data_IF_595151965207
#
_entry.id   IF_595151965207
#
_cell.length_a   1.000
_cell.length_b   1.000
_cell.length_c   1.000
_cell.angle_alpha   90.00
_cell.angle_beta   90.00
_cell.angle_gamma   90.00
#
_symmetry.space_group_name_H-M   'P 1'
#
loop_
_entity.id
_entity.type
_entity.pdbx_description
1 polymer ?
#
# COMPACT_ATOMS: atom_id res chain seq x y z
N UNK A 1 14.28 -2.21 15.59
CA UNK A 1 13.99 -2.40 14.56
C UNK A 1 13.65 -0.17 14.57
N UNK A 2 13.85 -0.01 13.16
CA UNK A 2 14.07 1.65 13.06
C UNK A 2 12.76 2.38 13.30
N UNK A 3 11.86 2.41 14.21
CA UNK A 3 10.55 3.51 14.46
C UNK A 3 11.03 4.56 14.50
N UNK A 4 10.66 6.02 13.71
CA UNK A 4 10.91 7.10 14.00
C UNK A 4 9.42 8.20 13.73
N UNK A 5 9.47 9.14 13.87
CA UNK A 5 8.41 10.10 13.82
C UNK A 5 8.62 11.09 12.77
N UNK A 6 8.25 11.39 11.62
CA UNK A 6 8.36 12.55 10.88
C UNK A 6 7.01 13.11 10.35
N UNK A 7 7.26 14.17 10.61
CA UNK A 7 5.64 15.16 10.41
C UNK A 7 4.76 14.56 11.06
N UNK A 8 4.73 13.80 12.22
CA UNK A 8 3.23 13.70 12.81
C UNK A 8 3.41 12.18 12.15
N UNK A 9 4.20 11.16 11.35
CA UNK A 9 3.58 10.04 10.80
C UNK A 9 4.54 9.29 11.96
N UNK A 10 4.26 7.90 11.71
CA UNK A 10 4.86 6.46 12.53
C UNK A 10 5.53 6.30 11.13
N UNK A 11 6.84 6.24 10.75
CA UNK A 11 7.93 5.63 10.18
C UNK A 11 8.85 4.62 10.79
N UNK A 12 8.10 3.25 10.10
CA UNK A 12 8.75 2.24 10.07
C UNK A 12 9.59 1.61 9.14
N UNK A 13 11.15 1.44 9.08
CA UNK A 13 12.24 0.75 8.39
C UNK A 13 12.23 -0.60 8.79
N UNK A 14 11.44 -1.33 7.98
CA UNK A 14 12.08 -2.64 8.16
C UNK A 14 13.71 -3.47 7.54
N UNK A 15 13.71 -4.61 7.95
CA UNK A 15 15.25 -4.81 7.43
C UNK A 15 15.31 -5.06 6.14
N UNK A 16 13.75 -5.51 5.39
CA UNK A 16 13.97 -5.79 3.93
C UNK A 16 14.46 -4.78 3.28
N UNK A 17 13.65 -4.07 3.52
CA UNK A 17 14.35 -1.86 2.85
C UNK A 17 15.63 -1.94 2.65
N UNK A 18 16.12 -1.91 3.86
CA UNK A 18 17.83 -1.58 4.22
C UNK A 18 18.54 -2.51 3.45
N UNK A 19 18.30 -4.08 3.00
CA UNK A 19 18.72 -5.00 2.48
C UNK A 19 19.08 -4.81 1.14
N UNK A 20 17.21 -4.56 0.29
CA UNK A 20 17.31 -3.57 -0.84
C UNK A 20 18.26 -2.66 -1.40
N UNK A 21 17.97 -1.74 -0.24
CA UNK A 21 19.19 -0.81 -0.72
C UNK A 21 20.55 -0.87 -0.91
N UNK A 22 21.00 -2.05 -0.07
CA UNK A 22 22.35 -2.75 0.44
C UNK A 22 22.78 -3.12 -1.42
N UNK A 23 21.92 -3.92 -1.68
CA UNK A 23 21.55 -4.30 -3.01
C UNK A 23 21.98 -3.72 -3.92
N UNK A 24 20.96 -2.99 -4.29
CA UNK A 24 21.05 -1.62 -5.08
C UNK A 24 23.00 -0.73 -4.86
N UNK A 25 23.19 -0.26 -4.25
CA UNK A 25 24.50 -0.38 -3.79
C UNK A 25 25.73 -1.32 -4.53
N UNK A 26 25.50 -2.37 -3.92
CA UNK A 26 26.29 -3.24 -4.53
C UNK A 26 25.86 -3.50 -6.11
N UNK A 27 25.00 -3.45 -6.69
CA UNK A 27 24.54 -3.89 -8.15
C UNK A 27 25.12 -2.80 -8.81
N UNK A 28 25.11 -1.75 -8.92
CA UNK A 28 25.61 -0.27 -9.58
C UNK A 28 27.50 0.42 -9.08
N UNK A 29 27.36 -0.40 -7.84
CA UNK A 29 28.41 0.27 -7.60
C UNK A 29 29.21 1.52 -7.51
N UNK A 30 30.39 1.91 -6.54
CA UNK A 30 30.90 3.66 -6.75
C UNK A 30 29.93 4.07 -6.30
N UNK A 31 30.17 5.36 -6.98
CA UNK A 31 29.37 6.52 -6.09
C UNK A 31 27.81 6.59 -6.73
N UNK A 32 27.56 5.68 -7.98
CA UNK A 32 26.10 5.56 -8.45
C UNK A 32 25.28 4.81 -7.76
N UNK A 33 26.09 4.12 -7.39
CA UNK A 33 25.17 3.24 -6.03
C UNK A 33 24.51 3.68 -5.05
N UNK A 34 25.45 4.43 -4.47
CA UNK A 34 25.31 5.73 -3.40
C UNK A 34 24.16 5.98 -3.94
N UNK A 35 24.32 7.23 -4.51
CA UNK A 35 23.06 8.12 -5.42
C UNK A 35 21.91 6.94 -5.77
N UNK A 36 21.87 6.25 -6.28
CA UNK A 36 20.88 5.25 -6.93
C UNK A 36 20.02 5.19 -5.45
N UNK A 37 21.09 4.19 -4.72
CA UNK A 37 20.06 3.76 -3.09
C UNK A 37 19.79 5.23 -2.40
N UNK A 38 20.86 5.75 -1.86
CA UNK A 38 19.88 7.58 -1.50
C UNK A 38 18.50 7.79 -1.99
N UNK A 39 19.33 8.40 -3.32
CA UNK A 39 17.64 8.42 -4.29
C UNK A 39 16.41 7.99 -4.25
N UNK A 40 16.69 6.74 -4.00
CA UNK A 40 15.13 5.60 -3.69
C UNK A 40 14.75 5.73 -2.71
N UNK A 41 15.89 5.87 -1.48
CA UNK A 41 14.95 5.86 -0.50
C UNK A 41 14.49 7.36 0.29
N UNK A 42 14.66 8.43 -0.51
CA UNK A 42 14.43 9.85 -0.31
C UNK A 42 13.03 9.70 -0.97
N UNK A 43 13.16 9.39 -2.35
CA UNK A 43 11.88 9.66 -3.07
C UNK A 43 10.51 8.63 -2.19
N UNK A 44 11.23 6.99 -2.21
CA UNK A 44 10.02 6.55 -1.91
C UNK A 44 9.26 7.06 -0.16
N UNK A 45 10.16 7.47 0.72
CA UNK A 45 9.25 7.94 1.50
C UNK A 45 8.91 9.24 1.39
N UNK A 46 9.35 10.23 0.25
CA UNK A 46 8.11 11.13 -0.08
C UNK A 46 7.18 11.01 -0.67
N UNK A 47 7.07 9.38 -1.53
CA UNK A 47 5.80 9.42 -1.59
C UNK A 47 5.43 8.50 -1.35
N UNK A 48 5.28 7.95 0.07
CA UNK A 48 4.75 7.32 1.25
C UNK A 48 4.10 8.30 2.17
N UNK A 49 4.85 9.16 2.14
CA UNK A 49 4.03 10.95 2.87
C UNK A 49 3.58 11.33 2.36
N UNK A 50 3.31 11.44 0.77
CA UNK A 50 2.00 11.75 -0.37
C UNK A 50 0.63 11.41 0.44
N UNK A 51 0.74 9.90 0.33
CA UNK A 51 -0.47 9.04 0.18
C UNK A 51 -0.73 9.35 2.19
N UNK A 52 -0.29 9.10 2.82
CA UNK A 52 -0.20 9.51 4.29
C UNK A 52 -1.16 10.77 4.31
N UNK A 53 -0.01 12.27 4.17
CA UNK A 53 -0.74 13.02 3.93
C UNK A 53 -2.00 13.44 3.48
N UNK A 54 -2.58 12.79 2.46
CA UNK A 54 -3.55 12.64 1.56
C UNK A 54 -4.86 12.39 2.35
N UNK A 55 -4.70 10.66 3.03
CA UNK A 55 -5.28 10.07 3.98
C UNK A 55 -5.47 10.73 5.10
N UNK A 56 -4.55 11.58 5.81
CA UNK A 56 -4.71 12.53 6.59
C UNK A 56 -6.05 13.58 6.30
N UNK A 57 -5.80 14.06 5.60
CA UNK A 57 -6.53 14.92 4.98
C UNK A 57 -8.00 14.53 4.80
N UNK A 58 -8.71 13.53 5.15
CA UNK A 58 -9.83 12.97 4.77
C UNK A 58 -9.65 12.45 6.19
N UNK A 59 -9.32 12.67 7.48
CA UNK A 59 -9.55 12.13 8.76
C UNK A 59 -9.41 10.92 8.86
N UNK A 60 -8.47 10.19 8.07
CA UNK A 60 -8.19 8.77 8.53
C UNK A 60 -6.62 8.93 9.20
N UNK A 61 -6.56 8.15 10.08
CA UNK A 61 -4.79 7.41 10.53
C UNK A 61 -4.15 7.01 9.61
N UNK A 62 -2.87 7.65 9.61
CA UNK A 62 -1.72 7.10 8.58
C UNK A 62 -0.73 6.47 8.92
N UNK A 63 0.00 5.46 9.12
CA UNK A 63 1.49 5.00 9.07
C UNK A 63 1.87 4.89 8.23
N UNK A 64 3.30 4.75 8.41
CA UNK A 64 3.94 4.59 7.15
C UNK A 64 4.92 3.18 7.10
N UNK A 65 5.37 2.55 6.63
CA UNK A 65 6.04 1.45 6.63
C UNK A 65 6.36 0.95 5.34
N UNK A 66 8.05 1.13 5.85
CA UNK A 66 9.06 0.69 4.33
C UNK A 66 9.57 -0.68 4.23
N UNK A 67 8.91 -1.65 3.22
CA UNK A 67 9.35 -3.02 3.46
C UNK A 67 10.48 -3.18 2.23
N UNK A 68 10.93 -4.21 1.71
CA UNK A 68 12.42 -5.04 1.25
C UNK A 68 11.67 -4.49 -0.71
N UNK A 69 10.80 -4.66 -1.04
CA UNK A 69 10.76 -4.13 -2.85
C UNK A 69 9.24 -3.62 -2.66
N UNK A 70 8.74 -2.54 -1.56
CA UNK A 70 7.20 -1.85 -1.61
C UNK A 70 7.26 -1.24 -0.79
N UNK A 71 7.18 0.31 -0.55
CA UNK A 71 6.52 1.11 0.39
C UNK A 71 5.15 0.88 0.92
N UNK A 72 4.68 0.76 1.56
CA UNK A 72 3.13 1.05 1.74
C UNK A 72 3.27 1.77 3.01
N UNK A 73 2.37 2.98 2.69
CA UNK A 73 1.28 3.69 3.76
C UNK A 73 0.36 3.35 4.26
N UNK A 74 0.20 2.18 4.89
CA UNK A 74 -0.86 2.03 5.95
C UNK A 74 -1.80 2.75 6.25
N UNK A 75 -2.70 3.17 5.92
CA UNK A 75 -3.66 3.93 6.35
C UNK A 75 -5.27 3.33 7.09
N UNK A 76 -5.80 3.53 8.17
CA UNK A 76 -6.95 2.83 8.85
C UNK A 76 -8.13 4.43 8.22
N UNK A 77 -8.91 4.15 7.98
CA UNK A 77 -9.69 5.30 7.86
C UNK A 77 -10.65 5.11 9.01
N UNK A 78 -11.05 6.24 9.64
CA UNK A 78 -12.09 6.47 10.23
C UNK A 78 -13.51 6.38 9.92
N UNK A 79 -13.76 6.19 8.60
CA UNK A 79 -14.94 6.20 8.45
C UNK A 79 -14.75 5.75 7.04
N UNK A 80 -15.96 5.01 5.84
CA UNK A 80 -16.09 4.64 4.70
C UNK A 80 -15.44 5.99 3.93
N UNK A 81 -14.32 5.71 2.99
CA UNK A 81 -13.70 6.49 2.11
C UNK A 81 -14.50 7.09 1.12
N UNK A 82 -14.65 7.78 0.18
CA UNK A 82 -15.62 8.26 -0.91
C UNK A 82 -14.46 7.58 -2.00
N UNK A 83 -15.20 7.21 -3.18
CA UNK A 83 -13.73 6.98 -4.00
C UNK A 83 -13.54 8.18 -5.21
N UNK A 84 -13.58 9.33 -4.41
CA UNK A 84 -12.55 10.29 -4.78
C UNK A 84 -11.82 11.06 -3.89
N UNK A 85 -11.76 10.53 -2.55
CA UNK A 85 -11.14 10.46 -1.78
C UNK A 85 -10.05 9.10 -1.36
N UNK A 86 -10.21 8.13 -2.13
CA UNK A 86 -9.47 6.77 -2.64
C UNK A 86 -8.51 7.33 -3.79
N UNK A 87 -9.12 7.70 -4.52
CA UNK A 87 -8.25 8.18 -6.12
C UNK A 87 -7.19 9.46 -5.28
N UNK A 88 -7.89 10.13 -4.79
CA UNK A 88 -7.32 11.38 -4.58
C UNK A 88 -5.73 10.83 -3.61
N UNK A 89 -6.19 9.94 -2.67
CA UNK A 89 -4.77 8.79 -1.83
C UNK A 89 -4.10 8.44 -2.69
N UNK A 90 -4.78 7.57 -3.83
CA UNK A 90 -3.75 6.82 -4.68
C UNK A 90 -3.08 7.98 -5.81
N UNK A 91 -3.12 9.08 -5.82
CA UNK A 91 -2.33 9.93 -7.04
C UNK A 91 -1.58 10.34 -6.07
N UNK A 92 -1.67 10.69 -4.90
CA UNK A 92 -0.90 11.56 -4.00
C UNK A 92 0.34 11.21 -3.59
N UNK A 93 0.71 9.83 -4.06
CA UNK A 93 2.08 9.22 -3.52
C UNK A 93 2.89 9.81 -4.96
N UNK A 94 2.68 9.64 -6.04
CA UNK A 94 3.42 9.46 -7.20
C UNK A 94 3.28 11.15 -7.33
N UNK A 95 2.29 11.87 -7.50
CA UNK A 95 2.28 13.57 -7.39
C UNK A 95 3.17 14.12 -6.71
N UNK A 96 3.46 13.83 -5.37
CA UNK A 96 4.58 14.11 -4.55
C UNK A 96 6.13 14.18 -4.89
N UNK A 97 6.13 12.88 -5.29
CA UNK A 97 7.38 12.34 -6.03
C UNK A 97 7.84 12.89 -6.95
N UNK A 98 6.77 12.89 -8.21
CA UNK A 98 7.24 13.58 -9.07
C UNK A 98 7.56 14.65 -8.76
N UNK A 99 7.00 15.21 -8.31
CA UNK A 99 7.08 16.90 -8.19
C UNK A 99 8.22 17.29 -7.17
N UNK A 100 8.47 16.42 -6.70
CA UNK A 100 9.61 17.11 -5.88
C UNK A 100 11.10 16.55 -6.47
N UNK A 101 11.02 15.55 -7.30
CA UNK A 101 11.95 14.89 -7.96
C UNK A 101 12.18 16.30 -9.19
N UNK A 102 11.32 17.11 -10.26
CA UNK A 102 11.22 18.02 -10.86
C UNK A 102 11.96 19.07 -10.11
N UNK A 103 11.65 19.79 -9.14
CA UNK A 103 12.00 20.76 -8.09
C UNK A 103 13.25 20.49 -8.27
N UNK A 104 13.74 19.61 -7.03
CA UNK A 104 15.38 19.09 -6.82
C UNK A 104 16.46 18.90 -8.14
N UNK A 105 15.90 18.77 -9.55
CA UNK A 105 16.56 18.83 -10.47
C UNK A 105 16.97 19.76 -10.55
N UNK A 106 15.69 20.75 -11.18
CA UNK A 106 15.69 22.27 -11.24
C UNK A 106 16.42 22.83 -10.56
N UNK A 107 16.86 22.71 -9.03
CA UNK A 107 17.54 24.15 -8.15
C UNK A 107 19.27 23.32 -8.95
N UNK A 108 19.64 21.81 -9.33
CA UNK A 108 20.83 20.76 -9.35
C UNK A 108 21.43 22.09 -10.86
N UNK A 109 20.13 22.65 -11.90
CA UNK A 109 20.08 23.19 -12.77
C UNK A 109 20.13 22.45 -14.12
N UNK A 110 19.71 21.34 -13.71
CA UNK A 110 19.47 20.04 -14.50
C UNK A 110 17.80 20.23 -15.13
N UNK A 111 17.99 20.04 -16.48
CA UNK A 111 16.72 20.36 -16.99
C UNK A 111 15.86 18.85 -16.69
N UNK A 112 15.46 18.09 -16.27
CA UNK A 112 14.25 16.64 -16.51
C UNK A 112 13.73 16.11 -17.69
N UNK A 113 14.23 17.16 -18.84
CA UNK A 113 13.66 16.58 -19.88
C UNK A 113 15.17 16.49 -21.16
N UNK A 114 16.07 17.04 -20.61
CA UNK A 114 17.56 17.35 -21.83
C UNK A 114 18.35 15.70 -20.98
N UNK A 115 18.26 15.00 -22.17
CA UNK A 115 19.34 13.45 -21.60
C UNK A 115 20.40 14.20 -21.25
N UNK A 116 20.81 14.97 -22.17
CA UNK A 116 22.38 15.45 -21.67
C UNK A 116 22.09 15.57 -20.30
N UNK A 117 21.74 17.05 -19.65
CA UNK A 117 21.35 17.09 -18.47
C UNK A 117 21.27 16.06 -17.35
N UNK A 118 20.04 14.94 -17.59
CA UNK A 118 19.93 14.21 -16.69
C UNK A 118 21.07 12.99 -16.34
N UNK A 119 21.89 12.89 -17.79
CA UNK A 119 23.23 11.65 -17.65
C UNK A 119 24.50 12.93 -17.35
N UNK A 120 24.44 13.82 -16.84
CA UNK A 120 25.74 14.73 -16.76
C UNK A 120 26.16 13.87 -15.40
N UNK A 121 25.40 13.51 -14.34
CA UNK A 121 26.53 13.20 -12.99
C UNK A 121 25.61 12.01 -12.33
N UNK A 122 26.07 11.28 -11.57
CA UNK A 122 25.28 10.22 -10.72
C UNK A 122 24.00 10.73 -10.62
N UNK A 123 24.24 11.82 -9.50
CA UNK A 123 23.27 12.16 -8.71
C UNK A 123 21.96 12.77 -10.03
N UNK A 124 22.27 13.31 -11.21
CA UNK A 124 21.30 13.61 -11.83
C UNK A 124 20.28 12.64 -12.33
N UNK A 125 21.15 11.72 -12.62
CA UNK A 125 20.31 10.45 -13.20
C UNK A 125 19.74 9.09 -12.32
N UNK A 126 20.32 9.71 -10.98
CA UNK A 126 19.58 8.71 -9.79
C UNK A 126 18.32 9.40 -9.38
N UNK A 127 18.25 10.88 -9.22
CA UNK A 127 17.30 11.66 -8.82
C UNK A 127 15.80 11.49 -9.85
N UNK A 128 16.88 11.94 -11.59
CA UNK A 128 15.57 11.41 -12.11
C UNK A 128 14.79 10.01 -12.36
N UNK A 129 15.42 8.99 -12.04
CA UNK A 129 14.98 7.75 -11.90
C UNK A 129 14.44 7.58 -10.95
N UNK A 130 14.90 7.66 -9.67
CA UNK A 130 14.17 7.34 -8.65
C UNK A 130 13.05 8.46 -8.27
N UNK A 131 12.78 9.61 -8.57
CA UNK A 131 11.96 10.76 -8.22
C UNK A 131 10.62 10.93 -9.29
N UNK A 132 11.59 11.00 -10.78
CA UNK A 132 10.26 11.09 -11.85
C UNK A 132 9.77 9.46 -12.72
N UNK A 133 10.50 8.91 -13.09
CA UNK A 133 10.45 7.46 -13.72
C UNK A 133 9.74 6.59 -12.84
N UNK A 134 10.14 6.60 -11.45
CA UNK A 134 9.51 5.49 -10.64
C UNK A 134 8.10 6.23 -10.15
N UNK A 135 7.49 7.26 -10.11
CA UNK A 135 6.55 8.01 -10.48
C UNK A 135 5.95 7.45 -10.68
N UNK A 136 5.92 7.53 -11.76
CA UNK A 136 5.84 7.26 -13.29
C UNK A 136 4.91 5.91 -13.81
N UNK A 137 5.80 5.13 -12.69
CA UNK A 137 6.00 3.31 -12.98
C UNK A 137 4.45 3.04 -11.98
N UNK A 138 4.42 4.03 -10.49
CA UNK A 138 3.83 3.74 -9.86
C UNK A 138 2.04 4.13 -10.77
N UNK A 139 2.41 4.88 -11.29
CA UNK A 139 1.04 5.39 -12.23
C UNK A 139 0.47 4.04 -13.09
N UNK A 140 1.56 2.77 -13.54
CA UNK A 140 0.73 1.89 -14.35
C UNK A 140 -0.40 1.31 -13.69
N UNK A 141 -1.24 1.10 -14.47
CA UNK A 141 -2.80 0.57 -13.97
C UNK A 141 -2.84 -0.73 -14.17
N UNK A 142 -1.90 -1.29 -12.81
CA UNK A 142 -1.40 -2.88 -12.84
C UNK A 142 -1.35 -2.71 -10.92
N UNK A 143 -2.14 -4.13 -10.45
CA UNK A 143 -1.60 -3.96 -8.97
C UNK A 143 -0.59 -3.89 -8.30
N UNK A 144 0.44 -4.17 -7.26
CA UNK A 144 -0.08 -3.03 -6.34
C UNK A 144 0.11 -1.92 -6.32
N UNK A 145 0.34 -1.50 -7.91
CA UNK A 145 1.09 0.06 -8.15
C UNK A 145 -0.12 1.11 -8.10
N UNK A 146 -0.11 2.02 -7.79
CA UNK A 146 -1.02 3.35 -7.45
C UNK A 146 -2.30 3.73 -8.55
N UNK A 147 -1.31 3.38 -9.69
CA UNK A 147 -2.52 3.03 -11.36
C UNK A 147 -3.14 2.32 -11.17
N UNK A 148 -3.00 0.91 -10.21
CA UNK A 148 -3.58 0.14 -10.26
C UNK A 148 -4.88 0.59 -9.43
N UNK A 149 -4.54 0.64 -8.29
CA UNK A 149 -5.69 1.18 -7.15
C UNK A 149 -6.42 2.08 -7.84
N UNK A 150 -6.27 3.19 -8.78
CA UNK A 150 -7.16 3.92 -9.40
C UNK A 150 -7.90 3.18 -10.56
N UNK A 151 -7.60 2.79 -11.01
CA UNK A 151 -8.14 1.72 -11.81
C UNK A 151 -8.77 0.49 -10.95
N UNK A 152 -8.54 0.17 -10.35
CA UNK A 152 -9.56 -0.63 -9.29
C UNK A 152 -10.82 0.09 -8.55
N UNK A 153 -11.07 1.69 -8.32
CA UNK A 153 -11.73 2.12 -7.61
C UNK A 153 -12.75 2.15 -8.86
N UNK A 154 -12.36 2.47 -10.63
CA UNK A 154 -12.94 2.14 -11.65
C UNK A 154 -14.12 0.84 -11.99
N UNK A 155 -13.18 -0.39 -12.11
CA UNK A 155 -13.79 -1.41 -12.34
C UNK A 155 -14.61 -1.57 -11.09
N UNK A 156 -14.25 -0.97 -9.77
CA UNK A 156 -15.51 -1.64 -8.88
C UNK A 156 -16.50 -0.97 -9.07
N UNK A 157 -16.81 0.64 -9.68
CA UNK A 157 -18.03 1.09 -9.87
C UNK A 157 -18.63 0.54 -10.75
N UNK A 158 -18.31 0.13 -11.83
CA UNK A 158 -18.56 -0.98 -12.90
C UNK A 158 -19.26 -2.14 -12.32
N UNK A 159 -18.65 -2.41 -11.47
CA UNK A 159 -18.97 -4.20 -10.54
C UNK A 159 -18.69 -4.23 -9.68
N UNK A 160 -19.35 -3.57 -8.26
CA UNK A 160 -19.40 -3.52 -6.62
C UNK A 160 -18.82 -4.55 -6.46
N UNK A 161 -19.53 -5.93 -6.73
CA UNK A 161 -19.23 -7.33 -6.02
C UNK A 161 -17.69 -7.49 -6.38
N UNK A 162 -17.36 -7.60 -8.13
CA UNK A 162 -16.25 -8.60 -8.13
C UNK A 162 -15.20 -7.62 -8.92
N UNK A 163 -14.96 -6.16 -8.54
CA UNK A 163 -14.00 -4.90 -9.20
C UNK A 163 -12.84 -5.73 -8.68
N UNK A 164 -12.64 -5.62 -7.08
CA UNK A 164 -11.55 -5.78 -6.70
C UNK A 164 -10.11 -7.74 -7.69
N UNK A 165 -11.28 -8.22 -7.51
CA UNK A 165 -10.73 -9.80 -7.83
C UNK A 165 -10.82 -9.63 -9.44
N UNK A 166 -11.26 -8.82 -9.98
CA UNK A 166 -11.57 -8.68 -11.56
C UNK A 166 -10.07 -7.86 -11.94
N UNK A 167 -9.92 -6.80 -10.88
CA UNK A 167 -8.48 -5.76 -10.81
C UNK A 167 -7.29 -6.79 -10.54
N UNK A 168 -7.35 -7.97 -9.56
CA UNK A 168 -6.19 -8.75 -9.42
C UNK A 168 -6.04 -9.58 -10.60
N UNK A 169 -6.97 -10.51 -11.19
CA UNK A 169 -6.55 -11.13 -12.25
C UNK A 169 -6.23 -10.39 -13.34
N UNK A 170 -6.75 -9.09 -13.74
CA UNK A 170 -6.39 -8.09 -15.03
C UNK A 170 -4.74 -8.15 -14.93
N UNK A 171 -3.95 -7.72 -14.00
CA UNK A 171 -2.81 -7.50 -13.48
C UNK A 171 -2.26 -8.85 -13.38
N UNK A 172 -2.42 -9.73 -13.06
CA UNK A 172 -1.38 -11.21 -12.94
C UNK A 172 -1.36 -11.11 -14.67
N UNK A 173 -2.76 -10.82 -15.90
CA UNK A 173 -2.62 -11.19 -16.81
C UNK A 173 -1.59 -10.61 -17.57
N UNK A 174 -2.13 -9.27 -17.36
CA UNK A 174 -0.81 -8.44 -17.74
C UNK A 174 0.67 -8.28 -17.38
N UNK A 175 0.83 -8.61 -16.03
CA UNK A 175 1.93 -8.72 -15.71
C UNK A 175 2.71 -9.97 -16.13
N UNK A 176 2.32 -11.38 -16.63
CA UNK A 176 2.42 -12.64 -17.03
C UNK A 176 2.65 -12.43 -18.35
N UNK A 177 1.92 -11.39 -19.12
CA UNK A 177 2.82 -11.12 -20.32
C UNK A 177 3.64 -10.27 -20.58
N UNK A 178 3.74 -9.03 -19.50
CA UNK A 178 5.25 -8.75 -19.29
C UNK A 178 6.53 -9.35 -18.99
N UNK A 179 6.23 -10.72 -18.39
CA UNK A 179 6.94 -11.40 -17.85
C UNK A 179 7.80 -12.31 -19.40
N UNK A 180 6.78 -13.07 -20.04
CA UNK A 180 6.64 -13.54 -21.43
C UNK A 180 7.54 -12.78 -22.44
N UNK A 181 7.14 -11.85 -22.51
CA UNK A 181 7.52 -10.55 -23.59
C UNK A 181 9.05 -10.44 -22.83
N UNK A 182 9.16 -9.74 -21.73
CA UNK A 182 10.68 -9.73 -21.22
C UNK A 182 11.56 -10.87 -21.84
N UNK A 183 10.96 -12.18 -21.69
CA UNK A 183 12.15 -13.19 -21.56
C UNK A 183 12.91 -13.35 -23.37
N UNK A 184 11.10 -13.11 -23.80
CA UNK A 184 11.22 -13.14 -25.20
C UNK A 184 12.36 -12.05 -25.91
N UNK A 185 12.13 -11.08 -25.49
CA UNK A 185 12.30 -9.66 -26.74
C UNK A 185 13.52 -8.87 -25.91
N UNK A 186 15.19 -8.93 -26.74
CA UNK A 186 15.99 -8.23 -25.70
C UNK A 186 16.35 -6.82 -25.19
N UNK A 187 15.34 -6.34 -25.55
CA UNK A 187 15.11 -4.70 -25.08
C UNK A 187 14.06 -4.76 -23.73
N UNK A 188 13.66 -5.93 -23.75
CA UNK A 188 12.49 -5.71 -22.21
C UNK A 188 13.24 -6.86 -21.69
N UNK A 189 14.57 -7.25 -21.60
CA UNK A 189 15.57 -8.50 -20.29
C UNK A 189 15.44 -7.18 -19.10
N UNK A 190 16.04 -6.31 -19.80
CA UNK A 190 16.27 -4.94 -18.22
C UNK A 190 14.97 -5.09 -17.26
N UNK A 191 13.74 -5.06 -17.81
CA UNK A 191 13.00 -4.85 -16.99
C UNK A 191 11.91 -6.36 -16.35
N UNK A 192 13.07 -7.98 -16.74
CA UNK A 192 12.33 -8.73 -16.47
C UNK A 192 12.51 -9.13 -14.70
N UNK A 193 13.52 -8.51 -13.81
CA UNK A 193 13.29 -8.58 -12.14
C UNK A 193 12.00 -7.99 -11.68
N UNK A 194 11.78 -6.40 -12.33
CA UNK A 194 11.01 -6.08 -11.80
C UNK A 194 9.74 -6.98 -12.10
N UNK A 195 9.18 -7.02 -13.77
CA UNK A 195 7.70 -7.64 -13.76
C UNK A 195 7.62 -8.99 -13.21
N UNK A 196 8.77 -9.87 -12.61
CA UNK A 196 8.77 -10.76 -12.23
C UNK A 196 8.39 -10.86 -10.71
N UNK A 197 8.41 -10.07 -9.87
CA UNK A 197 8.35 -9.46 -8.48
C UNK A 197 6.80 -8.99 -8.89
N UNK A 198 6.91 -8.29 -9.37
CA UNK A 198 5.18 -7.66 -10.09
C UNK A 198 4.42 -8.74 -10.09
N UNK A 199 4.63 -10.26 -10.52
CA UNK A 199 3.72 -11.12 -10.80
C UNK A 199 3.45 -12.20 -8.97
N UNK A 200 5.14 -11.90 -8.73
CA UNK A 200 5.16 -13.03 -7.37
C UNK A 200 4.60 -11.89 -6.48
N UNK A 201 4.20 -10.85 -6.45
CA UNK A 201 3.17 -9.92 -5.33
C UNK A 201 1.47 -10.04 -5.86
N UNK A 202 1.46 -10.13 -6.85
CA UNK A 202 0.12 -10.44 -7.19
C UNK A 202 -0.49 -11.88 -7.08
N UNK A 203 0.36 -12.55 -7.37
CA UNK A 203 0.15 -14.17 -6.94
C UNK A 203 -0.20 -14.30 -5.71
N UNK A 204 0.68 -13.57 -5.02
CA UNK A 204 0.90 -13.89 -3.46
C UNK A 204 -0.71 -13.42 -2.70
N UNK A 205 -0.95 -11.53 -3.21
CA UNK A 205 -2.27 -11.25 -3.12
C UNK A 205 -3.58 -12.65 -3.76
N UNK A 206 -3.31 -12.85 -4.36
CA UNK A 206 -4.48 -13.77 -5.41
C UNK A 206 -4.97 -15.00 -4.11
N UNK A 207 -3.52 -15.17 -3.81
CA UNK A 207 -3.45 -16.38 -2.57
C UNK A 207 -4.35 -16.32 -1.81
N UNK A 208 -4.04 -15.24 -1.03
CA UNK A 208 -4.69 -14.40 -0.15
C UNK A 208 -6.36 -14.10 -0.17
N UNK A 209 -6.39 -13.74 -1.30
CA UNK A 209 -7.99 -13.37 -1.46
C UNK A 209 -8.32 -15.14 -1.46
N UNK A 210 -8.28 -15.51 -2.29
CA UNK A 210 -8.45 -17.17 -2.38
C UNK A 210 -8.57 -17.82 -0.67
N UNK A 211 -7.95 -18.04 -0.05
CA UNK A 211 -7.73 -18.28 1.50
C UNK A 211 -8.40 -17.63 2.13
N UNK A 212 -8.96 -16.43 2.19
CA UNK A 212 -9.86 -15.77 2.71
C UNK A 212 -11.09 -16.22 2.29
N UNK A 213 -11.72 -16.49 0.92
CA UNK A 213 -12.61 -16.88 0.41
C UNK A 213 -12.98 -18.16 0.88
N UNK A 214 -12.00 -19.45 0.95
CA UNK A 214 -12.56 -20.40 1.81
C UNK A 214 -12.39 -20.50 2.67
N UNK A 215 -12.04 -20.12 3.32
CA UNK A 215 -12.02 -19.84 5.02
C UNK A 215 -13.72 -19.65 5.62
N UNK A 216 -13.96 -18.52 4.68
CA UNK A 216 -15.14 -17.77 4.83
C UNK A 216 -16.26 -18.48 4.35
N UNK A 217 -15.92 -19.78 3.42
CA UNK A 217 -17.33 -20.29 3.32
C UNK A 217 -17.14 -21.65 3.86
N UNK A 218 -16.20 -21.84 4.62
CA UNK A 218 -16.35 -23.46 5.91
C UNK A 218 -16.64 -23.01 7.09
N UNK A 219 -16.34 -21.88 7.22
CA UNK A 219 -16.43 -21.40 8.87
C UNK A 219 -17.84 -20.49 9.58
N UNK A 220 -18.32 -20.65 10.48
CA UNK A 220 -19.06 -19.58 10.87
C UNK A 220 -18.88 -18.18 10.66
N UNK A 221 -19.78 -16.96 10.39
CA UNK A 221 -19.26 -15.55 10.50
C UNK A 221 -18.35 -15.46 11.80
N UNK A 222 -18.90 -15.99 13.06
CA UNK A 222 -18.01 -15.51 14.35
C UNK A 222 -16.52 -16.44 14.05
N UNK A 223 -16.65 -17.66 13.54
CA UNK A 223 -15.30 -18.16 13.89
C UNK A 223 -14.44 -17.79 12.69
N UNK A 224 -14.70 -17.56 11.41
CA UNK A 224 -14.32 -17.17 10.69
C UNK A 224 -14.15 -15.31 11.23
N UNK A 225 -14.35 -14.24 11.99
CA UNK A 225 -13.77 -13.15 12.53
C UNK A 225 -13.03 -13.43 13.56
N UNK A 226 -12.93 -14.90 14.49
CA UNK A 226 -11.75 -15.56 15.53
C UNK A 226 -10.96 -15.79 14.52
N UNK A 227 -10.94 -16.42 13.68
CA UNK A 227 -9.78 -16.80 12.67
C UNK A 227 -9.03 -15.99 11.97
N UNK A 228 -9.37 -14.77 11.81
CA UNK A 228 -9.14 -13.51 11.20
C UNK A 228 -8.34 -12.99 12.79
N UNK A 229 -8.75 -12.57 13.49
CA UNK A 229 -7.92 -12.24 14.78
C UNK A 229 -6.94 -13.23 15.47
N UNK A 230 -7.03 -14.27 15.12
CA UNK A 230 -5.57 -15.16 15.20
C UNK A 230 -4.98 -14.88 14.67
N UNK A 231 -4.98 -15.08 13.14
CA UNK A 231 -4.14 -14.43 12.23
C UNK A 231 -3.76 -13.15 12.12
N UNK A 232 -3.88 -12.04 13.15
CA UNK A 232 -3.07 -11.38 13.05
C UNK A 232 -3.78 -9.97 12.12
N UNK A 233 -5.11 -10.11 11.69
CA UNK A 233 -5.80 -9.60 10.23
C UNK A 233 -6.88 -8.94 10.96
N UNK A 234 -6.55 -8.10 12.10
CA UNK A 234 -7.35 -7.23 13.15
C UNK A 234 -8.23 -6.61 12.60
N UNK A 235 -7.80 -5.77 11.49
CA UNK A 235 -8.84 -4.86 10.45
C UNK A 235 -9.74 -5.35 9.77
N UNK A 236 -9.15 -6.85 9.10
CA UNK A 236 -10.35 -7.15 8.42
C UNK A 236 -11.18 -8.37 9.64
N UNK A 237 -11.28 -8.34 10.84
CA UNK A 237 -11.78 -9.30 11.82
C UNK A 237 -12.75 -7.72 12.49
N UNK A 238 -12.34 -6.53 12.69
CA UNK A 238 -13.24 -5.92 12.94
C UNK A 238 -14.09 -5.29 11.79
N UNK A 239 -13.61 -5.42 10.67
CA UNK A 239 -14.52 -4.83 9.60
C UNK A 239 -15.83 -5.84 9.73
N UNK A 240 -15.76 -7.09 9.39
CA UNK A 240 -16.20 -8.19 9.11
C UNK A 240 -17.05 -8.30 10.38
N UNK A 241 -16.75 -8.08 11.39
CA UNK A 241 -17.77 -8.09 13.25
C UNK A 241 -18.68 -7.27 13.10
N UNK A 242 -17.95 -5.89 12.59
CA UNK A 242 -18.77 -4.49 12.56
C UNK A 242 -20.13 -4.66 11.33
N UNK A 243 -19.60 -5.02 10.30
CA UNK A 243 -20.99 -5.76 9.08
C UNK A 243 -21.89 -6.73 9.68
N UNK A 244 -21.23 -8.04 10.23
CA UNK A 244 -22.26 -9.07 11.11
C UNK A 244 -23.05 -7.83 12.11
N UNK A 245 -22.59 -7.11 12.65
CA UNK A 245 -23.34 -6.34 14.27
C UNK A 245 -24.41 -5.30 13.66
N UNK A 246 -24.29 -5.21 12.55
CA UNK A 246 -25.43 -3.97 11.67
C UNK A 246 -26.74 -5.34 11.04
N UNK A 247 -25.98 -6.32 10.71
CA UNK A 247 -27.52 -7.44 10.99
C UNK A 247 -28.13 -8.49 11.73
N UNK A 248 -27.25 -8.10 12.54
CA UNK A 248 -27.44 -8.83 14.34
C UNK A 248 -27.04 -8.38 14.99
N UNK A 249 -27.14 -7.10 15.77
CA UNK A 249 -26.27 -6.54 16.61
C UNK A 249 -26.37 -7.40 17.96
N UNK A 250 -25.56 -7.34 18.53
CA UNK A 250 -24.97 -8.32 19.76
C UNK A 250 -23.55 -8.10 20.68
N UNK A 251 -23.43 -8.04 21.84
CA UNK A 251 -22.68 -7.48 22.86
C UNK A 251 -21.42 -8.28 22.32
N UNK A 252 -21.58 -9.70 22.28
CA UNK A 252 -20.21 -10.41 21.80
C UNK A 252 -19.62 -9.80 20.37
N UNK A 253 -20.41 -9.36 19.37
CA UNK A 253 -19.69 -8.87 18.05
C UNK A 253 -18.98 -7.02 18.25
N UNK A 254 -19.89 -6.49 19.14
CA UNK A 254 -19.31 -5.18 19.91
C UNK A 254 -18.10 -5.21 20.26
N UNK A 255 -17.52 -6.24 20.84
CA UNK A 255 -16.65 -6.58 22.32
C UNK A 255 -15.60 -7.06 21.02
N UNK A 256 -15.79 -7.86 20.16
CA UNK A 256 -14.95 -8.39 18.79
C UNK A 256 -14.95 -7.24 18.03
N UNK A 257 -15.16 -6.48 17.65
CA UNK A 257 -15.01 -5.36 16.70
C UNK A 257 -14.03 -4.08 17.95
N UNK A 258 -14.22 -4.14 19.12
CA UNK A 258 -13.37 -3.57 19.94
C UNK A 258 -11.84 -3.84 20.65
N UNK A 259 -12.16 -5.25 20.68
CA UNK A 259 -10.65 -6.53 21.23
C UNK A 259 -9.66 -6.08 18.77
N UNK A 260 -10.69 -6.20 18.28
CA UNK A 260 -9.73 -5.96 17.14
C UNK A 260 -9.26 -4.60 16.57
N UNK A 261 -9.89 -3.48 16.65
CA UNK A 261 -9.45 -2.13 16.57
C UNK A 261 -8.35 -1.81 17.86
N UNK A 262 -8.64 -1.94 18.67
CA UNK A 262 -7.53 -1.85 19.99
C UNK A 262 -6.30 -2.81 19.88
N UNK A 263 -5.85 -3.88 19.23
CA UNK A 263 -4.94 -4.90 18.75
C UNK A 263 -4.62 -3.99 16.98
N UNK A 264 -5.02 -3.21 16.43
CA UNK A 264 -4.72 -2.26 15.41
C UNK A 264 -4.48 -0.72 15.82
N UNK A 265 -4.27 -0.58 16.99
CA UNK A 265 -3.51 0.81 17.26
C UNK A 265 -5.04 1.82 17.34
N UNK A 266 -6.40 1.07 17.09
CA UNK A 266 -7.64 2.49 16.87
C UNK A 266 -8.40 2.41 18.40
N UNK A 267 -6.98 2.72 19.70
CA UNK A 267 -7.91 2.95 20.95
C UNK A 267 -8.98 4.14 21.08
N UNK A 268 -9.64 4.82 19.79
CA UNK A 268 -10.60 5.55 20.51
C UNK A 268 -11.93 5.09 19.78
N UNK A 269 -11.47 4.15 19.09
CA UNK A 269 -12.64 3.08 18.19
C UNK A 269 -13.03 2.43 19.08
N UNK A 270 -11.68 1.42 19.43
CA UNK A 270 -12.34 0.55 20.20
C UNK A 270 -13.43 0.89 21.58
N UNK A 271 -12.54 1.83 22.40
CA UNK A 271 -13.64 2.29 23.82
C UNK A 271 -14.90 2.73 23.19
N UNK A 272 -15.21 3.31 22.09
CA UNK A 272 -16.65 3.09 21.84
C UNK A 272 -17.07 1.82 21.79
N UNK A 273 -16.79 0.69 20.45
CA UNK A 273 -17.29 -0.29 20.85
C UNK A 273 -17.23 -0.97 21.56
N UNK A 274 -16.53 -0.53 22.96
CA UNK A 274 -16.48 -1.34 24.53
C UNK A 274 -17.39 -0.69 25.31
N UNK A 275 -17.62 0.71 24.87
CA UNK A 275 -19.48 1.16 25.70
C UNK A 275 -20.38 0.82 25.05
N UNK A 276 -20.29 0.50 24.13
CA UNK A 276 -21.92 -0.37 23.42
C UNK A 276 -21.85 -1.11 23.74
N UNK A 277 -20.91 -2.64 23.58
CA UNK A 277 -21.21 -3.65 24.15
C UNK A 277 -21.83 -4.30 25.71
N UNK A 278 -20.66 -3.20 26.87
CA UNK A 278 -21.75 -2.96 27.93
C UNK A 278 -23.06 -2.45 28.34
N UNK A 279 -23.17 -1.36 27.23
CA UNK A 279 -24.79 -1.06 27.34
C UNK A 279 -25.67 -2.08 26.89
N UNK A 280 -25.02 -2.92 26.04
CA UNK A 280 -26.05 -4.30 25.47
C UNK A 280 -25.80 -5.07 26.58
N UNK A 281 -25.10 -5.57 27.05
CA UNK A 281 -25.27 -6.49 28.09
C UNK A 281 -25.82 -6.05 28.91
N UNK A 282 -26.15 -4.89 29.23
CA UNK A 282 -27.01 -4.21 30.54
C UNK A 282 -28.35 -4.42 30.37
N UNK A 283 -28.25 -4.20 28.98
CA UNK A 283 -29.93 -3.88 28.42
C UNK A 283 -30.92 -5.57 28.33
N UNK A 284 -30.00 -6.57 28.41
CA UNK A 284 -30.33 -8.30 28.06
C UNK A 284 -30.44 -8.12 29.94
N UNK A 285 -30.53 -7.64 30.97
CA UNK A 285 -30.71 -8.36 31.98
C UNK A 285 -32.01 -8.22 33.23
N UNK A 286 -32.84 -7.11 32.22
CA UNK A 286 -33.68 -6.42 32.67
C UNK A 286 -35.20 -7.53 31.67
#
# INVERSE_FOLDING_TARGET
MGVFRLFGFRVEIRPGFLLFLVLVVLLYGGSQGLWAAGSIAVFTLIHELGHATAARATGSHAEISLDFLAGYASYVPRRPLTRWERAGIAVAGATAQFTSAVVVLLLLGANPFSRADIAANDATISIWWAGIALAVVNLIPILPLDGGSILGIFVEWLSPTRGRSAMLWFSVAVSSIGVACAIVMPVLQGFLPFAAVLLVLQVQMLRAERSLEGMRARLTPLAFIAALQDAGAHEAAAGEAAKLFRTRPSAELAARVSISLSASGDHDGAQAWMRLAEQMTLVRRD
#
